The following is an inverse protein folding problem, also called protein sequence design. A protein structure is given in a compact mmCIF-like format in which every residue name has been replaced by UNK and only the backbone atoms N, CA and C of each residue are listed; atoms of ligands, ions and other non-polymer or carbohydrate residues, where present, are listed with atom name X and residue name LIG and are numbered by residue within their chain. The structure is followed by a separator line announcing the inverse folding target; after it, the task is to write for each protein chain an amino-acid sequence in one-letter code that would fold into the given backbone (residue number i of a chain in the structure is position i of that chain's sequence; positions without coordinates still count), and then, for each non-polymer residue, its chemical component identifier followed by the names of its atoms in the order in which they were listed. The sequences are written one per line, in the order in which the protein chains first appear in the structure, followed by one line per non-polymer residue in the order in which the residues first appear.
data_IF_227136064597
#
_entry.id   IF_227136064597
#
_cell.length_a   1.000
_cell.length_b   1.000
_cell.length_c   1.000
_cell.angle_alpha   90.00
_cell.angle_beta   90.00
_cell.angle_gamma   90.00
#
_symmetry.space_group_name_H-M   'P 1'
#
loop_
_entity.id
_entity.type
_entity.pdbx_description
1 polymer ?
#
# COMPACT_ATOMS: atom_id res chain seq x y z
N UNK A 1 11.55 -5.98 -27.02
CA UNK A 1 11.43 -4.25 -27.15
C UNK A 1 11.24 -3.61 -26.04
N UNK A 2 10.37 -4.20 -25.36
CA UNK A 2 9.82 -3.43 -23.92
C UNK A 2 10.85 -3.76 -22.99
N UNK A 3 10.82 -4.69 -22.66
CA UNK A 3 11.58 -5.64 -21.55
C UNK A 3 13.26 -4.43 -21.77
N UNK A 4 13.88 -4.99 -22.68
CA UNK A 4 15.40 -3.68 -23.16
C UNK A 4 15.26 -2.24 -22.78
N UNK A 5 14.20 -1.65 -23.26
CA UNK A 5 13.84 -0.14 -22.94
C UNK A 5 13.75 0.12 -21.29
N UNK A 6 12.82 -1.00 -20.64
CA UNK A 6 12.70 -1.06 -19.15
C UNK A 6 14.33 -1.21 -18.03
N UNK A 7 15.17 -1.83 -18.31
CA UNK A 7 16.52 -2.12 -18.55
C UNK A 7 17.31 -1.09 -18.57
N UNK A 8 17.33 -0.47 -19.77
CA UNK A 8 17.95 1.04 -20.22
C UNK A 8 17.50 2.17 -19.60
N UNK A 9 16.64 2.35 -19.42
CA UNK A 9 16.32 3.42 -19.43
C UNK A 9 14.84 3.86 -18.07
N UNK A 10 15.41 3.48 -16.82
CA UNK A 10 14.66 2.94 -15.40
C UNK A 10 14.08 4.15 -14.90
N UNK A 11 14.98 5.38 -15.34
CA UNK A 11 14.09 6.41 -14.74
C UNK A 11 13.05 7.48 -15.34
N UNK A 12 12.82 6.88 -16.88
CA UNK A 12 11.71 7.18 -18.16
C UNK A 12 10.67 6.05 -17.56
N UNK A 13 10.97 4.83 -17.39
CA UNK A 13 10.29 3.87 -17.33
C UNK A 13 9.19 3.52 -15.80
N UNK A 14 10.33 4.11 -14.70
CA UNK A 14 9.83 4.15 -13.47
C UNK A 14 8.55 5.51 -13.11
N UNK A 15 8.99 6.64 -14.03
CA UNK A 15 8.34 7.79 -13.62
C UNK A 15 7.28 7.42 -14.30
N UNK A 16 6.85 6.88 -15.55
CA UNK A 16 5.41 6.13 -15.97
C UNK A 16 4.64 5.37 -15.16
N UNK A 17 5.26 4.36 -14.22
CA UNK A 17 4.72 3.12 -13.71
C UNK A 17 4.06 4.10 -11.97
N UNK A 18 4.81 4.69 -11.49
CA UNK A 18 4.75 5.56 -10.37
C UNK A 18 3.61 6.44 -10.95
N UNK A 19 3.12 7.23 -11.87
CA UNK A 19 2.33 7.85 -12.77
C UNK A 19 0.94 6.76 -12.81
N UNK A 20 1.25 5.41 -13.19
CA UNK A 20 -0.15 4.92 -13.74
C UNK A 20 -0.96 4.19 -12.48
N UNK A 21 0.16 3.67 -11.13
CA UNK A 21 -0.31 3.33 -10.09
C UNK A 21 -0.60 4.28 -9.55
N UNK A 22 -0.87 6.01 -9.38
CA UNK A 22 -0.83 6.80 -8.54
C UNK A 22 -0.35 6.43 -6.93
N UNK A 23 1.11 6.43 -7.34
CA UNK A 23 1.73 6.36 -6.11
C UNK A 23 1.49 7.76 -5.43
N UNK A 24 1.61 7.79 -4.28
CA UNK A 24 1.86 9.59 -3.99
C UNK A 24 3.27 9.50 -3.01
N UNK A 25 3.91 10.83 -3.52
CA UNK A 25 4.60 10.71 -2.54
C UNK A 25 4.47 11.91 -1.41
N UNK A 26 4.74 12.27 0.17
CA UNK A 26 4.78 13.40 0.81
C UNK A 26 6.17 14.07 0.30
N UNK A 27 6.91 13.48 0.12
CA UNK A 27 8.47 14.46 -0.19
C UNK A 27 9.15 13.10 -1.22
N UNK A 28 9.22 14.27 -2.68
CA UNK A 28 9.63 13.63 -3.56
C UNK A 28 11.23 13.01 -3.69
N UNK A 29 10.74 11.55 -4.43
CA UNK A 29 12.37 11.22 -4.81
C UNK A 29 13.68 12.03 -5.35
N UNK A 30 14.91 12.05 -4.90
CA UNK A 30 15.83 12.68 -5.71
C UNK A 30 16.10 12.25 -7.54
N UNK A 31 16.00 10.85 -7.14
CA UNK A 31 16.03 10.92 -8.48
C UNK A 31 15.75 9.07 -8.17
N UNK A 32 15.28 8.38 -9.73
CA UNK A 32 14.34 7.09 -9.37
C UNK A 32 15.51 5.87 -8.83
N UNK A 33 16.55 5.91 -9.30
CA UNK A 33 17.69 5.18 -8.86
C UNK A 33 18.90 5.61 -8.78
N UNK A 34 19.31 5.17 -7.30
CA UNK A 34 20.85 5.76 -7.42
C UNK A 34 21.82 4.46 -6.81
N UNK A 35 22.96 4.61 -8.11
CA UNK A 35 23.97 3.37 -7.91
C UNK A 35 24.89 3.62 -7.56
N UNK A 36 25.33 4.90 -6.96
CA UNK A 36 26.79 5.47 -6.67
C UNK A 36 27.09 4.42 -5.64
N UNK A 37 26.39 4.21 -5.11
CA UNK A 37 27.41 3.11 -3.64
C UNK A 37 27.31 1.91 -4.16
N UNK A 38 28.38 1.51 -4.45
CA UNK A 38 28.93 0.18 -5.42
C UNK A 38 28.99 -0.93 -4.10
N UNK A 39 28.59 -0.47 -2.77
CA UNK A 39 28.15 -1.61 -1.75
C UNK A 39 27.04 -2.22 -1.66
N UNK A 40 26.09 -1.54 -2.73
CA UNK A 40 24.27 -2.26 -2.51
C UNK A 40 24.81 -2.74 -4.02
N UNK A 41 24.66 -3.64 -4.48
CA UNK A 41 23.73 -4.45 -5.25
C UNK A 41 22.69 -4.33 -5.41
N UNK A 42 22.38 -3.65 -6.99
CA UNK A 42 21.12 -3.18 -7.00
C UNK A 42 20.82 -1.53 -6.80
N UNK A 43 21.67 -0.29 -6.13
CA UNK A 43 21.68 0.49 -5.82
C UNK A 43 20.18 0.81 -4.42
N UNK A 44 19.84 2.18 -4.76
CA UNK A 44 19.25 2.94 -3.46
C UNK A 44 17.77 3.16 -4.19
N UNK A 45 16.70 2.25 -4.40
CA UNK A 45 15.66 2.92 -5.27
C UNK A 45 14.76 4.47 -4.41
N UNK A 46 14.57 5.60 -4.98
CA UNK A 46 13.57 6.30 -4.70
C UNK A 46 14.49 6.85 -3.44
N UNK A 47 15.53 6.79 -3.15
CA UNK A 47 16.11 8.10 -2.02
C UNK A 47 15.74 9.50 -1.51
N UNK A 48 15.84 9.33 -0.25
CA UNK A 48 15.40 10.93 0.07
C UNK A 48 13.87 10.53 0.06
N UNK A 49 13.13 9.81 -0.32
CA UNK A 49 11.68 9.75 -0.43
C UNK A 49 10.76 9.74 0.76
N UNK A 50 9.51 9.91 1.20
CA UNK A 50 8.47 9.81 2.07
C UNK A 50 7.08 9.30 1.55
N UNK A 51 6.83 8.73 1.69
CA UNK A 51 5.75 7.75 1.55
C UNK A 51 4.45 6.85 2.61
N UNK A 52 4.01 6.45 2.56
CA UNK A 52 2.64 5.47 2.89
C UNK A 52 2.17 4.89 2.21
N UNK A 53 2.42 3.74 1.81
CA UNK A 53 1.67 2.40 1.00
C UNK A 53 0.24 2.14 1.57
N UNK A 54 -0.05 2.81 2.50
CA UNK A 54 -1.30 2.06 2.55
C UNK A 54 -2.34 3.63 2.60
N UNK A 55 -1.83 4.40 2.31
CA UNK A 55 -2.15 5.76 2.24
C UNK A 55 -2.96 5.74 0.56
N UNK A 56 -1.72 5.17 -0.18
CA UNK A 56 -1.91 4.99 -1.89
C UNK A 56 -2.92 3.88 -1.83
N UNK A 57 -3.04 3.44 -1.04
CA UNK A 57 -4.11 1.99 -1.19
C UNK A 57 -6.00 2.43 -1.00
N UNK A 58 -5.77 3.23 0.14
CA UNK A 58 -6.89 3.90 0.84
C UNK A 58 -7.79 4.95 0.48
N UNK A 59 -7.06 6.21 0.02
CA UNK A 59 -7.33 6.88 -0.25
C UNK A 59 -8.16 7.57 -2.16
N UNK A 60 -9.04 7.77 -2.45
CA UNK A 60 -9.44 7.90 -3.62
C UNK A 60 -8.83 8.71 -4.37
N UNK A 61 -8.32 8.26 -6.04
CA UNK A 61 -7.28 8.44 -6.89
C UNK A 61 -8.42 9.07 -8.14
N UNK A 62 -7.78 10.08 -9.00
CA UNK A 62 -8.36 10.47 -9.97
C UNK A 62 -8.14 9.49 -11.28
N UNK A 63 -7.15 8.94 -10.81
CA UNK A 63 -6.46 7.70 -11.77
C UNK A 63 -6.03 6.91 -11.27
N UNK A 64 -5.93 5.27 -11.61
CA UNK A 64 -7.38 5.07 -11.77
C UNK A 64 -8.78 5.07 -11.31
N UNK A 65 -9.56 5.43 -12.14
CA UNK A 65 -10.63 6.41 -10.85
C UNK A 65 -11.26 5.69 -9.81
N UNK A 66 -10.90 6.40 -8.71
CA UNK A 66 -11.23 5.09 -7.40
C UNK A 66 -12.31 6.28 -6.73
N UNK A 67 -13.22 6.17 -6.60
CA UNK A 67 -14.09 7.00 -5.47
C UNK A 67 -14.34 5.89 -4.19
N UNK A 68 -14.71 6.56 -3.71
CA UNK A 68 -15.09 6.57 -1.42
C UNK A 68 -16.04 5.07 -2.15
N UNK A 69 -17.06 5.34 -3.22
CA UNK A 69 -17.76 4.26 -3.31
C UNK A 69 -17.28 2.78 -4.03
N UNK A 70 -16.07 2.98 -4.46
CA UNK A 70 -15.77 1.75 -5.56
C UNK A 70 -15.65 0.77 -4.59
N UNK A 71 -16.16 -0.96 -5.05
CA UNK A 71 -15.92 -2.01 -4.28
C UNK A 71 -14.30 -2.23 -4.29
N UNK A 72 -13.87 -2.83 -2.64
CA UNK A 72 -12.27 -2.54 -2.81
C UNK A 72 -12.19 -4.06 -2.15
N UNK A 73 -13.34 -4.54 -0.77
CA UNK A 73 -13.15 -6.53 -0.59
C UNK A 73 -14.08 -6.73 -1.30
N UNK A 74 -13.99 -7.87 -1.74
CA UNK A 74 -14.89 -9.25 -2.01
C UNK A 74 -14.39 -10.27 -1.49
N UNK A 75 -15.41 -10.87 -0.74
CA UNK A 75 -15.37 -12.08 0.37
C UNK A 75 -16.48 -12.67 0.50
N UNK A 76 -15.94 -13.90 0.73
CA UNK A 76 -17.39 -15.16 1.70
C UNK A 76 -16.32 -15.54 2.63
N UNK A 77 -17.71 -15.81 4.14
CA UNK A 77 -17.02 -16.66 4.89
C UNK A 77 -16.67 -17.90 4.77
N UNK A 78 -15.51 -18.56 5.09
CA UNK A 78 -15.04 -20.03 4.99
C UNK A 78 -16.38 -20.82 5.19
N UNK A 79 -16.72 -22.07 3.91
CA UNK A 79 -18.12 -22.88 4.40
C UNK A 79 -19.38 -22.82 4.73
N UNK A 80 -19.08 -21.21 3.83
CA UNK A 80 -20.44 -20.66 3.20
C UNK A 80 -20.68 -20.48 2.30
N UNK A 81 -20.11 -21.53 1.25
CA UNK A 81 -20.41 -21.02 0.28
C UNK A 81 -21.67 -21.00 -0.78
N UNK A 82 -22.68 -21.23 -0.39
CA UNK A 82 -24.25 -20.87 -0.82
C UNK A 82 -24.55 -19.30 -0.68
N UNK A 83 -23.86 -18.85 0.66
CA UNK A 83 -23.95 -17.51 0.56
C UNK A 83 -23.60 -16.64 -0.04
N UNK A 84 -24.28 -15.07 -0.78
CA UNK A 84 -23.64 -14.25 -1.62
C UNK A 84 -22.51 -13.29 -0.83
N UNK A 85 -21.95 -12.74 -1.88
CA UNK A 85 -20.53 -12.54 -1.46
C UNK A 85 -20.60 -11.10 -0.86
N UNK A 86 -20.22 -11.07 0.35
CA UNK A 86 -19.85 -9.55 0.70
C UNK A 86 -18.82 -8.65 0.22
N UNK A 87 -18.81 -7.34 0.10
CA UNK A 87 -18.69 -6.44 -0.27
C UNK A 87 -18.04 -5.41 0.52
N UNK A 88 -17.13 -4.74 0.47
CA UNK A 88 -16.73 -3.48 1.44
C UNK A 88 -16.41 -2.45 0.39
N UNK A 89 -16.53 -1.18 0.46
CA UNK A 89 -16.78 -0.01 -0.44
C UNK A 89 -15.03 0.62 0.23
N UNK A 90 -14.45 1.40 -0.49
CA UNK A 90 -13.06 2.01 -0.37
C UNK A 90 -13.14 2.93 0.86
N UNK A 91 -14.29 3.57 1.23
CA UNK A 91 -15.26 4.27 2.36
C UNK A 91 -14.79 3.42 3.01
N UNK A 92 -15.54 2.14 3.13
CA UNK A 92 -15.91 1.57 4.48
C UNK A 92 -14.61 0.72 5.17
N UNK A 93 -13.73 0.36 4.32
CA UNK A 93 -12.08 -0.07 4.27
C UNK A 93 -11.70 0.97 4.88
N UNK A 94 -11.21 2.32 4.33
CA UNK A 94 -10.97 3.41 4.92
C UNK A 94 -11.54 3.67 6.39
N UNK A 95 -12.54 3.81 6.70
CA UNK A 95 -13.04 4.10 8.23
C UNK A 95 -12.84 2.57 9.26
N UNK A 96 -12.78 1.75 8.86
CA UNK A 96 -12.22 0.24 9.90
C UNK A 96 -10.73 0.50 10.18
N UNK A 97 -10.21 0.89 8.84
CA UNK A 97 -8.64 0.57 9.03
C UNK A 97 -8.25 2.06 10.03
N UNK A 98 -8.64 3.26 9.57
CA UNK A 98 -8.68 4.18 10.84
C UNK A 98 -8.87 4.02 11.76
N UNK A 99 -10.27 3.23 12.28
CA UNK A 99 -10.53 2.84 13.71
C UNK A 99 -9.36 2.28 14.30
N UNK A 100 -8.87 1.26 13.78
CA UNK A 100 -7.87 0.09 14.41
C UNK A 100 -6.62 0.97 14.17
N UNK A 101 -6.10 1.78 13.47
CA UNK A 101 -4.80 2.57 13.41
C UNK A 101 -5.10 3.31 14.66
N UNK A 102 -6.02 4.31 15.16
CA UNK A 102 -6.43 4.89 16.16
C UNK A 102 -6.58 3.89 17.52
N UNK A 103 -6.53 2.92 17.92
CA UNK A 103 -6.40 1.81 18.65
C UNK A 103 -4.92 1.77 18.49
N UNK A 104 -4.51 1.09 18.10
CA UNK A 104 -2.54 0.78 18.07
C UNK A 104 -2.03 1.99 18.71
N UNK A 105 -2.09 3.14 18.00
CA UNK A 105 -1.45 4.66 18.87
C UNK A 105 -1.89 4.94 20.30
N UNK A 106 -2.47 4.08 20.51
CA UNK A 106 -2.88 3.75 22.15
C UNK A 106 -1.91 3.24 22.82
N UNK A 107 -1.63 1.85 22.31
CA UNK A 107 -0.75 1.12 22.98
C UNK A 107 0.83 0.80 22.20
N UNK A 108 1.01 1.08 21.05
CA UNK A 108 2.14 0.70 20.36
C UNK A 108 2.98 2.35 19.84
N UNK A 109 3.94 2.72 19.49
CA UNK A 109 4.69 3.71 19.04
C UNK A 109 5.00 3.07 17.70
N UNK A 110 5.55 4.22 17.10
CA UNK A 110 6.06 3.87 15.45
C UNK A 110 7.45 3.33 15.47
N UNK A 111 7.43 2.16 14.49
CA UNK A 111 8.62 0.76 14.36
C UNK A 111 8.11 -0.24 15.13
N UNK A 112 7.49 0.32 16.14
CA UNK A 112 7.31 -1.89 16.58
C UNK A 112 6.56 -3.14 15.59
N UNK A 113 6.94 -3.90 16.05
CA UNK A 113 6.81 -4.62 15.28
C UNK A 113 5.25 -5.34 15.90
N UNK A 114 4.39 -5.72 14.91
CA UNK A 114 3.26 -6.48 15.18
C UNK A 114 3.41 -7.67 14.32
N UNK A 115 3.10 -9.33 14.91
CA UNK A 115 2.73 -10.39 13.93
C UNK A 115 1.32 -10.32 14.52
N UNK A 116 0.66 -10.88 12.85
CA UNK A 116 -0.51 -11.26 12.87
C UNK A 116 -0.81 -12.59 12.81
N UNK A 117 -1.57 -13.50 13.59
CA UNK A 117 -1.58 -15.02 13.27
C UNK A 117 -3.01 -15.56 13.15
N UNK A 118 -3.61 -14.63 12.08
CA UNK A 118 -4.85 -14.95 11.97
C UNK A 118 -5.40 -15.51 10.48
N UNK A 119 -6.51 -16.14 10.28
CA UNK A 119 -6.99 -16.51 8.93
C UNK A 119 -7.18 -15.54 7.76
N UNK A 120 -7.32 -15.75 6.57
CA UNK A 120 -7.27 -14.86 5.26
C UNK A 120 -8.89 -14.33 5.62
N UNK A 121 -9.24 -13.40 6.63
CA UNK A 121 -10.58 -13.23 6.82
C UNK A 121 -10.02 -11.16 6.27
N UNK A 122 -11.57 -10.35 5.95
CA UNK A 122 -11.61 -9.29 6.10
C UNK A 122 -10.83 -8.31 7.21
N UNK A 123 -10.75 -8.76 8.46
CA UNK A 123 -10.26 -8.21 9.34
C UNK A 123 -8.94 -8.29 9.75
N UNK A 124 -8.45 -9.33 8.92
CA UNK A 124 -6.94 -9.67 8.47
C UNK A 124 -6.51 -8.04 7.76
N UNK A 125 -6.93 -8.18 6.42
CA UNK A 125 -6.52 -7.07 5.69
C UNK A 125 -6.71 -5.86 6.16
N UNK A 126 -7.76 -5.94 7.12
CA UNK A 126 -8.00 -4.04 7.19
C UNK A 126 -6.96 -4.03 8.54
N UNK A 127 -6.22 -5.16 9.74
CA UNK A 127 -5.43 -4.91 11.12
C UNK A 127 -4.21 -4.64 10.02
N UNK A 128 -3.71 -5.29 8.91
CA UNK A 128 -2.64 -5.41 8.03
C UNK A 128 -2.43 -3.96 7.59
N UNK A 129 -3.32 -3.21 7.05
CA UNK A 129 -3.12 -1.73 6.79
C UNK A 129 -3.18 -0.73 7.49
N UNK A 130 -3.56 -1.00 8.63
CA UNK A 130 -3.96 0.02 10.01
C UNK A 130 -2.21 -0.22 10.41
N UNK A 131 -1.80 -1.35 10.65
CA UNK A 131 -0.49 -1.73 11.23
C UNK A 131 0.25 -0.50 10.21
N UNK A 132 0.61 -0.57 9.29
CA UNK A 132 1.44 -0.15 7.98
C UNK A 132 0.81 1.52 8.10
N UNK A 133 -0.60 2.26 7.68
CA UNK A 133 -0.75 3.48 8.14
C UNK A 133 -0.34 4.06 9.02
N UNK A 134 -0.32 3.66 9.83
CA UNK A 134 0.01 4.11 11.59
C UNK A 134 1.61 4.10 11.74
N UNK A 135 2.12 3.21 10.66
CA UNK A 135 3.64 3.27 11.09
C UNK A 135 4.47 2.48 11.73
N UNK A 136 3.52 1.12 11.89
CA UNK A 136 4.79 0.00 12.53
C UNK A 136 5.04 -1.17 11.18
N UNK A 137 5.06 -1.92 11.88
CA UNK A 137 6.01 -3.17 10.73
C UNK A 137 5.37 -3.92 11.29
N UNK A 138 4.23 -4.88 10.08
CA UNK A 138 3.98 -6.00 10.35
C UNK A 138 4.65 -7.13 9.39
#
# INVERSE_FOLDING_TARGET
LFQKFTAQNPEVYWSIVLKELSVWFHEAPRCILDETDESKPGGTWFPGSVLNIAECCLLPTSYPRKTDNSVAIVWREEGRDDDPVCHLTLRDVRDQVMLVANALDSTFSKGDIIAIDMPMTVSAVIIYLAIIISGRIV
#
